data_IF_994171783287
#
_entry.id   IF_994171783287
#
_cell.length_a   1.000
_cell.length_b   1.000
_cell.length_c   1.000
_cell.angle_alpha   90.00
_cell.angle_beta   90.00
_cell.angle_gamma   90.00
#
_symmetry.space_group_name_H-M   'P 1'
#
loop_
_entity.id
_entity.type
_entity.pdbx_description
1 polymer ?
#
# COMPACT_ATOMS: atom_id res chain seq x y z
N UNK A 1 -16.59 34.18 6.08
CA UNK A 1 -17.89 33.64 4.79
C UNK A 1 -17.20 32.90 3.98
N UNK A 2 -17.23 31.77 3.19
CA UNK A 2 -16.67 31.08 2.58
C UNK A 2 -16.89 31.05 0.94
N UNK A 3 -15.94 31.44 -0.26
CA UNK A 3 -16.54 31.67 -1.13
C UNK A 3 -15.89 30.30 -2.64
N UNK A 4 -16.60 30.16 -3.68
CA UNK A 4 -15.99 29.34 -4.77
C UNK A 4 -16.09 30.31 -5.86
N UNK A 5 -14.81 30.12 -6.62
CA UNK A 5 -14.24 30.63 -7.47
C UNK A 5 -15.02 30.37 -9.03
N UNK A 6 -16.17 30.78 -9.45
CA UNK A 6 -16.94 29.92 -10.64
C UNK A 6 -15.66 30.28 -12.11
N UNK A 7 -14.80 31.76 -12.16
CA UNK A 7 -14.08 31.71 -13.42
C UNK A 7 -12.62 32.22 -12.70
N UNK A 8 -11.82 32.13 -13.64
CA UNK A 8 -10.38 32.31 -13.47
C UNK A 8 -10.14 33.87 -13.70
N UNK A 9 -9.31 34.42 -12.37
CA UNK A 9 -9.29 35.55 -12.43
C UNK A 9 -7.46 36.36 -12.35
N UNK A 10 -7.05 36.99 -13.20
CA UNK A 10 -5.69 37.16 -13.67
C UNK A 10 -5.61 38.49 -12.68
N UNK A 11 -4.61 38.54 -11.70
CA UNK A 11 -4.11 39.92 -10.92
C UNK A 11 -3.72 41.19 -12.15
N UNK A 12 -4.12 42.30 -12.19
CA UNK A 12 -4.05 43.40 -12.88
C UNK A 12 -3.34 44.45 -11.78
N UNK A 13 -3.54 44.39 -10.44
CA UNK A 13 -2.89 45.11 -9.28
C UNK A 13 -1.91 44.09 -8.66
N UNK A 14 -0.86 44.88 -7.68
CA UNK A 14 0.13 43.51 -7.13
C UNK A 14 -1.18 43.14 -5.34
N UNK A 15 -2.05 44.07 -5.09
CA UNK A 15 -3.09 43.90 -3.99
C UNK A 15 -4.12 42.96 -4.15
N UNK A 16 -4.38 42.81 -5.73
CA UNK A 16 -5.26 41.82 -6.35
C UNK A 16 -4.98 40.13 -6.46
N UNK A 17 -5.74 39.29 -5.96
CA UNK A 17 -5.53 38.07 -5.26
C UNK A 17 -6.00 37.24 -7.07
N UNK A 18 -5.20 36.51 -7.27
CA UNK A 18 -5.43 35.01 -8.46
C UNK A 18 -6.16 34.27 -8.07
N UNK A 19 -7.07 34.15 -8.91
CA UNK A 19 -8.33 32.73 -8.48
C UNK A 19 -8.66 31.81 -9.63
N UNK A 20 -8.48 30.83 -9.40
CA UNK A 20 -9.13 29.91 -10.92
C UNK A 20 -10.01 29.54 -10.37
N UNK A 21 -10.76 28.84 -11.50
CA UNK A 21 -12.02 28.01 -11.13
C UNK A 21 -11.70 26.80 -10.68
N UNK A 22 -13.11 26.57 -9.67
CA UNK A 22 -13.27 26.07 -8.40
C UNK A 22 -12.39 25.78 -7.16
N UNK A 23 -11.48 27.23 -7.26
CA UNK A 23 -10.92 27.45 -6.07
C UNK A 23 -11.68 27.90 -4.48
N UNK A 24 -11.22 27.54 -3.38
CA UNK A 24 -11.58 28.01 -2.49
C UNK A 24 -11.12 29.64 -1.83
N UNK A 25 -12.08 30.58 -1.35
CA UNK A 25 -11.96 31.30 -0.93
C UNK A 25 -12.47 31.70 0.41
N UNK A 26 -11.74 32.21 1.56
CA UNK A 26 -11.92 32.67 2.58
C UNK A 26 -12.21 34.23 3.14
N UNK A 27 -13.57 34.29 3.43
CA UNK A 27 -13.55 35.99 2.98
C UNK A 27 -14.35 36.47 4.65
N UNK A 28 -13.31 37.43 5.75
CA UNK A 28 -13.86 37.28 6.69
C UNK A 28 -14.74 38.84 6.46
N UNK A 29 -15.94 38.87 6.86
CA UNK A 29 -17.22 39.50 6.83
C UNK A 29 -16.60 40.45 7.47
N UNK A 30 -15.98 41.10 8.87
CA UNK A 30 -15.37 41.89 9.28
C UNK A 30 -14.50 43.20 8.92
N UNK A 31 -13.55 42.38 7.75
CA UNK A 31 -13.05 43.34 6.92
C UNK A 31 -13.44 43.65 5.68
N UNK A 32 -14.31 43.92 5.46
CA UNK A 32 -14.96 44.25 4.02
C UNK A 32 -15.54 45.79 3.95
N UNK A 33 -15.31 46.28 5.28
CA UNK A 33 -16.09 48.46 5.01
C UNK A 33 -15.58 48.98 4.43
N UNK A 34 -13.95 48.72 3.47
CA UNK A 34 -13.28 49.52 2.95
C UNK A 34 -13.07 49.18 1.55
N UNK A 35 -13.72 48.15 1.16
CA UNK A 35 -13.78 47.55 -0.50
C UNK A 35 -14.76 48.12 -1.30
N UNK A 36 -13.88 48.55 -1.92
CA UNK A 36 -14.80 49.05 -3.35
C UNK A 36 -15.93 48.00 -3.88
N UNK A 37 -17.34 48.89 -4.55
CA UNK A 37 -18.19 48.00 -4.88
C UNK A 37 -17.74 47.05 -6.16
N UNK A 38 -18.18 45.59 -6.21
CA UNK A 38 -18.16 44.72 -6.67
C UNK A 38 -16.42 44.43 -6.31
N UNK A 39 -16.01 44.22 -5.79
CA UNK A 39 -14.47 43.65 -5.18
C UNK A 39 -15.38 43.11 -3.51
N UNK A 40 -14.45 42.09 -3.15
CA UNK A 40 -14.17 41.54 -2.00
C UNK A 40 -12.47 41.14 -1.41
N UNK A 41 -12.40 41.55 -0.28
CA UNK A 41 -11.04 41.01 0.16
C UNK A 41 -11.04 39.10 0.83
N UNK A 42 -9.94 38.46 0.12
CA UNK A 42 -9.92 36.95 0.21
C UNK A 42 -8.60 36.38 0.77
N UNK A 43 -8.84 35.24 1.23
CA UNK A 43 -7.55 34.38 1.43
C UNK A 43 -7.74 33.24 0.88
N UNK A 44 -6.78 33.04 -0.48
CA UNK A 44 -6.93 31.68 -1.53
C UNK A 44 -6.70 30.32 -0.24
N UNK A 45 -7.68 29.30 -0.25
CA UNK A 45 -7.75 28.29 0.56
C UNK A 45 -6.06 27.41 0.04
N UNK A 46 -5.78 27.53 -1.71
CA UNK A 46 -5.03 26.64 -2.08
C UNK A 46 -3.48 27.60 -1.72
N UNK A 47 -3.51 28.68 -1.81
CA UNK A 47 -1.93 29.26 -2.10
C UNK A 47 -1.56 30.39 -0.57
N UNK A 48 -2.93 30.32 0.20
CA UNK A 48 -2.89 31.11 1.45
C UNK A 48 -2.85 32.49 1.29
N UNK A 49 -2.24 33.10 -0.01
CA UNK A 49 -2.30 34.44 -0.11
C UNK A 49 -3.64 35.13 0.17
N UNK A 50 -3.52 36.48 0.36
CA UNK A 50 -4.87 37.67 0.63
C UNK A 50 -4.23 38.43 -0.50
N UNK A 51 -5.90 38.81 -0.68
CA UNK A 51 -5.65 39.80 -1.76
C UNK A 51 -7.67 40.25 -2.14
N UNK A 52 -7.60 41.37 -3.09
CA UNK A 52 -8.50 41.71 -3.93
C UNK A 52 -9.18 40.76 -5.24
N UNK A 53 -10.54 40.47 -5.09
CA UNK A 53 -10.85 39.42 -6.27
C UNK A 53 -12.16 40.23 -6.52
N UNK A 54 -12.80 39.89 -7.67
CA UNK A 54 -14.02 40.41 -7.95
C UNK A 54 -15.40 39.29 -7.65
N UNK A 55 -15.80 40.35 -6.75
CA UNK A 55 -17.43 39.48 -6.47
C UNK A 55 -17.75 38.30 -7.19
N UNK A 56 -18.51 38.92 -8.22
CA UNK A 56 -19.22 38.31 -9.12
C UNK A 56 -18.63 37.25 -9.73
N UNK A 57 -17.35 36.66 -10.00
CA UNK A 57 -16.70 35.81 -9.99
C UNK A 57 -16.98 34.63 -9.01
N UNK A 58 -16.97 34.56 -7.91
CA UNK A 58 -17.49 33.81 -6.75
C UNK A 58 -19.16 33.53 -6.35
N UNK A 59 -19.13 32.67 -5.91
CA UNK A 59 -20.45 32.10 -5.04
C UNK A 59 -20.04 31.77 -3.95
N UNK A 60 -20.98 31.69 -2.75
CA UNK A 60 -21.15 31.39 -1.55
C UNK A 60 -21.11 29.08 -1.48
N UNK A 61 -19.92 29.14 -0.86
CA UNK A 61 -19.48 27.78 -0.90
C UNK A 61 -20.42 27.30 0.68
N UNK A 62 -20.96 25.47 0.47
CA UNK A 62 -21.00 25.58 1.90
C UNK A 62 -19.84 25.54 2.69
N UNK A 63 -19.74 25.25 4.24
CA UNK A 63 -18.65 24.93 5.30
C UNK A 63 -18.20 23.66 4.59
N UNK A 64 -18.73 22.73 4.60
CA UNK A 64 -18.54 21.04 4.59
C UNK A 64 -17.76 20.94 3.43
N UNK A 65 -18.06 21.72 2.45
CA UNK A 65 -16.80 21.33 0.87
C UNK A 65 -15.36 21.76 1.05
N UNK A 66 -15.08 22.55 2.46
CA UNK A 66 -13.78 22.54 2.56
C UNK A 66 -13.12 21.50 3.59
N UNK A 67 -13.55 20.30 3.39
CA UNK A 67 -13.50 19.71 4.75
C UNK A 67 -12.43 18.95 4.56
N UNK A 68 -11.53 18.86 4.92
CA UNK A 68 -10.45 17.54 4.49
C UNK A 68 -10.75 16.77 5.87
N UNK A 69 -11.20 15.17 5.64
CA UNK A 69 -10.92 14.44 6.65
C UNK A 69 -9.35 13.96 7.54
N UNK A 70 -8.67 14.59 8.51
CA UNK A 70 -7.54 14.70 8.19
C UNK A 70 -7.38 13.05 8.93
N UNK A 71 -8.08 12.78 9.96
CA UNK A 71 -8.10 11.06 10.85
C UNK A 71 -9.52 11.36 11.42
N UNK A 72 -9.16 10.42 11.55
CA UNK A 72 -10.82 9.29 12.27
C UNK A 72 -10.06 8.41 13.62
N UNK A 73 -10.50 8.45 14.80
CA UNK A 73 -9.97 7.63 16.00
C UNK A 73 -11.42 7.50 16.41
N UNK A 74 -10.91 5.63 17.02
CA UNK A 74 -12.38 5.12 17.46
C UNK A 74 -11.62 4.73 18.71
N UNK A 75 -12.44 5.54 20.02
CA UNK A 75 -11.55 4.90 21.24
C UNK A 75 -12.51 3.58 21.75
N UNK A 76 -11.79 2.32 21.73
CA UNK A 76 -11.84 1.21 22.63
C UNK A 76 -11.81 1.68 24.24
N UNK A 77 -13.07 1.12 24.84
CA UNK A 77 -12.59 1.31 26.21
C UNK A 77 -12.13 -0.05 26.52
N UNK A 78 -11.03 -0.38 27.12
CA UNK A 78 -10.12 -1.18 27.86
C UNK A 78 -11.15 -2.09 28.84
N UNK A 79 -11.48 -2.94 28.63
CA UNK A 79 -12.01 -3.96 29.48
C UNK A 79 -10.61 -4.77 30.20
N UNK A 80 -10.35 -4.25 31.64
CA UNK A 80 -9.58 -5.25 32.07
C UNK A 80 -10.04 -6.25 32.58
N UNK A 81 -9.56 -7.59 32.40
CA UNK A 81 -9.57 -8.87 32.95
C UNK A 81 -8.50 -8.78 33.39
N UNK A 82 -8.54 -9.16 34.90
CA UNK A 82 -7.34 -8.96 36.44
C UNK A 82 -6.66 -10.80 36.04
N UNK A 83 -5.65 -11.31 36.01
CA UNK A 83 -4.80 -12.02 36.92
C UNK A 83 -4.33 -11.69 37.41
N UNK A 84 -3.54 -11.79 38.61
CA UNK A 84 -2.84 -11.37 39.20
C UNK A 84 -1.41 -12.17 39.42
N UNK A 85 -0.23 -11.24 38.91
CA UNK A 85 1.26 -11.70 39.62
C UNK A 85 1.60 -10.55 39.42
N UNK A 86 2.50 -10.32 40.49
CA UNK A 86 3.42 -8.94 41.53
C UNK A 86 4.13 -8.85 40.02
N UNK A 87 4.10 -7.00 39.97
CA UNK A 87 5.42 -6.05 40.89
C UNK A 87 5.01 -4.82 40.11
N UNK A 88 4.79 -3.84 41.61
CA UNK A 88 4.54 -2.48 42.14
C UNK A 88 5.48 -1.49 40.53
N UNK A 89 4.58 -0.63 40.43
CA UNK A 89 5.09 0.98 40.62
C UNK A 89 3.84 1.84 40.56
N UNK A 90 3.46 2.60 41.73
CA UNK A 90 2.54 3.51 41.88
C UNK A 90 2.45 4.72 41.14
N UNK A 91 1.35 5.08 39.87
CA UNK A 91 0.94 6.49 40.22
C UNK A 91 -0.85 6.30 40.18
N UNK A 92 -1.10 6.99 40.76
CA UNK A 92 -2.74 7.69 40.59
C UNK A 92 -3.27 8.79 40.29
N UNK A 93 -4.11 8.46 39.30
CA UNK A 93 -5.44 9.44 39.29
C UNK A 93 -6.76 9.65 39.13
N UNK A 94 -7.70 9.71 40.16
CA UNK A 94 -9.24 9.37 39.75
C UNK A 94 -10.15 9.97 38.96
N UNK A 95 -10.96 8.94 38.22
CA UNK A 95 -12.37 10.16 37.76
C UNK A 95 -13.14 9.13 37.23
N UNK A 96 -14.52 8.96 38.11
CA UNK A 96 -15.50 7.96 37.90
C UNK A 96 -16.11 8.05 36.12
N UNK A 97 -16.92 7.30 35.92
CA UNK A 97 -17.90 6.99 34.64
C UNK A 97 -19.13 6.98 35.30
N UNK A 98 -20.45 7.62 34.39
CA UNK A 98 -21.82 7.12 34.72
C UNK A 98 -22.03 7.04 33.32
N UNK A 99 -23.04 6.26 33.03
CA UNK A 99 -23.54 5.48 32.27
C UNK A 99 -25.06 5.76 32.50
N UNK A 100 -25.74 5.71 31.37
CA UNK A 100 -27.52 5.41 31.39
C UNK A 100 -27.27 4.50 29.73
N UNK A 101 -28.66 3.51 30.10
CA UNK A 101 -28.83 2.55 29.32
C UNK A 101 -29.79 2.40 28.84
N UNK A 102 -30.32 1.82 27.46
CA UNK A 102 -31.30 1.49 26.73
C UNK A 102 -32.13 2.34 25.59
N UNK A 103 -31.57 2.29 24.59
CA UNK A 103 -32.77 1.45 23.82
C UNK A 103 -32.67 1.03 22.32
N UNK A 104 -32.30 -0.13 21.73
CA UNK A 104 -32.55 -0.77 20.55
C UNK A 104 -33.82 -0.40 20.34
N UNK A 105 -34.09 -0.01 19.23
CA UNK A 105 -34.92 0.24 18.22
C UNK A 105 -34.00 -0.90 16.67
N UNK A 106 -34.55 -1.80 16.29
CA UNK A 106 -34.33 -2.46 15.47
C UNK A 106 -34.32 -2.45 13.72
N UNK A 107 -33.57 -2.58 12.86
CA UNK A 107 -33.17 -2.65 12.02
C UNK A 107 -32.83 -4.18 11.42
N UNK A 108 -32.81 -4.83 11.42
CA UNK A 108 -32.04 -6.36 10.83
C UNK A 108 -30.61 -6.14 10.06
N UNK A 109 -29.71 -6.73 11.07
CA UNK A 109 -28.59 -7.86 11.81
C UNK A 109 -28.97 -9.11 11.65
N UNK A 110 -28.97 -9.68 10.70
CA UNK A 110 -29.00 -10.97 10.52
C UNK A 110 -27.85 -11.95 10.50
N UNK A 111 -27.52 -11.88 11.44
CA UNK A 111 -26.24 -12.85 11.88
C UNK A 111 -26.26 -14.07 10.62
N UNK A 112 -25.56 -13.79 10.25
CA UNK A 112 -25.01 -15.10 9.44
C UNK A 112 -24.25 -16.08 10.24
N UNK A 113 -24.63 -16.96 10.73
CA UNK A 113 -24.20 -18.09 11.59
C UNK A 113 -23.98 -19.27 10.42
N UNK A 114 -22.36 -19.45 10.53
CA UNK A 114 -22.43 -20.60 9.93
C UNK A 114 -22.05 -20.77 8.17
N UNK A 115 -21.62 -19.53 7.93
CA UNK A 115 -21.27 -19.91 6.03
C UNK A 115 -19.92 -20.79 6.31
N UNK A 116 -19.94 -21.91 4.73
CA UNK A 116 -18.54 -22.52 5.39
C UNK A 116 -17.70 -21.32 4.57
N UNK A 117 -16.69 -21.64 5.18
CA UNK A 117 -15.09 -20.61 4.87
C UNK A 117 -14.94 -20.88 3.55
N UNK A 118 -15.30 -20.14 2.35
CA UNK A 118 -15.29 -19.76 1.07
C UNK A 118 -13.34 -20.16 0.97
N UNK A 119 -13.47 -20.24 -0.01
CA UNK A 119 -11.77 -20.84 -0.65
C UNK A 119 -11.76 -19.35 -1.34
N UNK A 120 -10.47 -18.53 -1.06
CA UNK A 120 -10.28 -16.70 -1.59
C UNK A 120 -8.98 -17.20 -1.67
N UNK A 121 -8.66 -16.38 -3.12
CA UNK A 121 -7.28 -15.74 -3.12
C UNK A 121 -7.18 -13.99 -3.01
N UNK A 122 -5.89 -13.69 -2.53
CA UNK A 122 -5.99 -12.35 -2.42
C UNK A 122 -4.68 -12.02 -3.40
N UNK A 123 -4.40 -11.56 -4.38
CA UNK A 123 -3.17 -11.20 -5.00
C UNK A 123 -2.62 -9.66 -4.67
N UNK A 124 -1.42 -9.76 -4.19
CA UNK A 124 -0.96 -8.15 -3.90
C UNK A 124 0.17 -8.05 -4.63
N UNK A 125 0.66 -6.97 -5.26
CA UNK A 125 1.75 -5.85 -5.12
C UNK A 125 2.36 -5.67 -4.41
N UNK A 126 3.57 -6.09 -4.37
CA UNK A 126 5.20 -5.50 -3.35
C UNK A 126 4.95 -4.10 -2.95
N UNK A 127 5.68 -3.86 -1.87
CA UNK A 127 5.86 -2.66 -1.06
C UNK A 127 6.31 -1.55 -2.18
N UNK A 128 6.38 -0.19 -1.57
CA UNK A 128 7.60 0.57 -2.17
C UNK A 128 8.63 0.03 -2.15
N UNK A 129 9.82 0.42 -3.23
CA UNK A 129 11.19 -0.17 -3.47
C UNK A 129 12.21 0.92 -3.01
N UNK A 130 13.03 0.57 -2.48
CA UNK A 130 13.91 1.36 -2.30
C UNK A 130 14.79 2.28 -3.78
N UNK A 131 14.85 1.35 -5.00
CA UNK A 131 15.29 2.23 -6.12
C UNK A 131 14.19 3.17 -7.11
N UNK A 132 12.85 2.54 -6.64
CA UNK A 132 11.50 3.50 -7.10
C UNK A 132 11.98 5.27 -6.64
N UNK A 133 12.35 5.16 -5.34
CA UNK A 133 12.49 6.47 -4.67
C UNK A 133 13.82 7.49 -4.78
N UNK A 134 14.84 6.73 -4.66
CA UNK A 134 16.25 7.28 -4.68
C UNK A 134 16.57 6.54 -6.34
N UNK A 135 16.03 5.95 -6.98
CA UNK A 135 16.81 6.14 -8.36
C UNK A 135 17.58 4.76 -8.92
N UNK A 136 18.03 4.83 -10.02
CA UNK A 136 19.24 3.44 -10.11
C UNK A 136 20.40 3.64 -9.36
N UNK A 137 20.83 4.59 -9.15
CA UNK A 137 22.41 4.76 -8.33
C UNK A 137 21.96 4.63 -6.94
N UNK A 138 20.91 3.76 -6.40
CA UNK A 138 20.85 4.17 -4.85
C UNK A 138 21.34 3.28 -3.96
N UNK A 139 22.09 2.55 -5.00
CA UNK A 139 22.87 1.33 -3.81
C UNK A 139 24.29 2.18 -3.46
N UNK A 140 24.92 2.87 -4.53
CA UNK A 140 25.90 3.76 -4.04
C UNK A 140 25.58 5.11 -3.34
N UNK A 141 24.50 5.33 -3.19
CA UNK A 141 23.87 6.62 -1.61
C UNK A 141 24.30 5.73 -0.56
N UNK A 142 24.14 4.29 -0.62
CA UNK A 142 23.95 3.90 0.87
C UNK A 142 25.16 3.27 1.02
N UNK A 143 26.26 3.17 0.49
CA UNK A 143 27.54 2.27 0.76
C UNK A 143 28.58 3.81 0.90
N UNK A 144 29.25 3.05 1.91
CA UNK A 144 30.52 3.98 2.42
C UNK A 144 31.82 3.29 1.45
N UNK A 145 33.23 4.74 1.29
CA UNK A 145 33.84 4.07 0.48
C UNK A 145 34.66 2.65 0.41
N UNK A 146 34.79 2.53 1.98
CA UNK A 146 34.92 0.86 1.80
C UNK A 146 33.92 -0.62 1.77
N UNK A 147 32.98 0.19 1.41
CA UNK A 147 31.44 -1.10 1.08
C UNK A 147 30.79 -1.59 1.85
N UNK A 148 30.90 -0.51 2.80
CA UNK A 148 29.62 -0.98 4.07
C UNK A 148 28.36 -0.15 3.77
N UNK A 149 27.46 -1.07 4.60
CA UNK A 149 25.88 0.07 3.96
C UNK A 149 25.86 0.61 5.62
N UNK A 150 25.17 2.05 4.32
CA UNK A 150 24.82 3.03 5.48
C UNK A 150 23.66 3.36 5.25
N UNK A 151 22.85 3.95 6.12
CA UNK A 151 21.62 4.85 6.38
C UNK A 151 21.64 6.17 6.10
N UNK A 152 21.37 6.25 4.59
CA UNK A 152 21.99 7.71 3.80
C UNK A 152 20.57 8.65 4.02
N UNK A 153 19.54 8.38 3.79
CA UNK A 153 18.59 8.76 4.08
C UNK A 153 17.08 7.36 5.23
N UNK A 154 16.44 8.34 5.70
CA UNK A 154 15.71 7.69 6.79
C UNK A 154 14.87 6.65 6.08
N UNK A 155 13.98 6.74 4.72
CA UNK A 155 13.49 5.53 4.07
C UNK A 155 14.41 4.57 3.79
N UNK A 156 15.51 4.74 3.43
CA UNK A 156 16.28 3.27 3.22
C UNK A 156 16.30 2.53 4.88
N UNK A 157 16.02 1.39 4.48
CA UNK A 157 16.03 0.16 5.41
C UNK A 157 17.39 0.39 6.42
N UNK A 158 16.89 -0.22 8.27
CA UNK A 158 18.40 -0.35 8.74
C UNK A 158 19.70 -1.06 8.67
N UNK A 159 18.82 -2.04 8.16
CA UNK A 159 19.88 -2.87 7.15
C UNK A 159 19.46 -3.20 6.34
N UNK A 160 20.52 -4.11 5.63
CA UNK A 160 20.39 -5.45 4.27
C UNK A 160 20.80 -6.40 4.63
N UNK A 161 19.91 -7.30 4.36
CA UNK A 161 20.34 -8.98 4.23
C UNK A 161 21.52 -9.27 4.34
N UNK A 162 22.28 -9.78 4.92
CA UNK A 162 22.97 -10.80 4.64
C UNK A 162 23.13 -12.00 3.29
N UNK A 163 23.98 -11.64 2.51
CA UNK A 163 23.78 -12.52 0.95
C UNK A 163 25.18 -13.15 0.57
N UNK A 164 25.17 -14.76 0.18
CA UNK A 164 26.47 -15.26 0.32
C UNK A 164 27.18 -14.07 -0.82
N UNK A 165 26.79 -13.48 -2.07
CA UNK A 165 27.47 -13.05 -3.30
C UNK A 165 27.51 -11.89 -2.87
N UNK A 166 27.51 -10.74 -3.63
CA UNK A 166 28.12 -9.27 -3.73
C UNK A 166 26.94 -8.53 -3.21
N UNK A 167 27.21 -7.91 -2.23
CA UNK A 167 26.37 -6.20 -2.17
C UNK A 167 25.94 -6.18 -3.58
N UNK A 168 26.54 -5.52 -4.50
CA UNK A 168 26.03 -5.40 -5.46
C UNK A 168 24.40 -6.35 -6.57
N UNK A 169 24.11 -7.23 -5.81
CA UNK A 169 23.09 -7.70 -6.45
C UNK A 169 22.04 -7.34 -6.36
N UNK A 170 21.69 -6.38 -4.83
CA UNK A 170 20.79 -5.90 -4.50
C UNK A 170 20.56 -4.85 -5.78
N UNK A 171 21.18 -4.22 -6.42
CA UNK A 171 20.99 -3.33 -7.97
C UNK A 171 19.64 -3.91 -8.80
N UNK A 172 19.71 -5.53 -8.79
CA UNK A 172 19.02 -5.92 -9.86
C UNK A 172 18.11 -6.80 -8.62
N UNK A 173 17.58 -7.12 -7.39
CA UNK A 173 17.05 -7.06 -6.79
C UNK A 173 16.46 -6.30 -5.24
N UNK A 174 16.14 -5.02 -5.65
CA UNK A 174 15.84 -4.11 -3.85
C UNK A 174 14.93 -4.17 -3.25
N UNK A 175 15.54 -3.67 -1.97
CA UNK A 175 14.82 -3.87 -0.95
C UNK A 175 13.73 -3.20 -0.98
N UNK A 176 12.54 -3.65 -0.04
CA UNK A 176 11.73 -2.22 0.51
C UNK A 176 12.21 -1.04 0.89
N UNK A 177 11.96 0.00 0.49
CA UNK A 177 11.93 1.01 1.77
C UNK A 177 11.34 0.96 2.99
N UNK A 178 11.81 1.99 3.89
CA UNK A 178 10.87 2.49 5.27
C UNK A 178 9.34 2.17 5.10
N UNK A 179 9.20 3.14 4.09
CA UNK A 179 7.79 3.07 3.60
C UNK A 179 6.90 2.09 3.39
N UNK A 180 7.52 1.70 2.11
CA UNK A 180 6.98 0.30 1.69
C UNK A 180 6.91 -1.13 2.69
N UNK A 181 8.10 -1.30 3.99
CA UNK A 181 7.65 -1.71 5.23
C UNK A 181 6.28 -1.68 5.99
N UNK A 182 6.82 -0.21 5.79
CA UNK A 182 5.14 0.49 6.97
C UNK A 182 4.02 -0.07 6.25
N UNK A 183 3.94 0.16 4.70
CA UNK A 183 2.39 0.43 4.07
C UNK A 183 2.12 -1.51 3.97
N UNK A 184 3.11 -2.25 4.12
CA UNK A 184 2.66 -3.66 4.32
C UNK A 184 2.40 -4.23 5.59
N UNK A 185 3.28 -3.74 6.44
CA UNK A 185 2.61 -3.81 7.93
C UNK A 185 1.00 -3.66 7.80
N UNK A 186 1.10 -2.41 7.55
CA UNK A 186 -0.47 -1.81 7.72
C UNK A 186 -1.25 -2.67 7.19
N UNK A 187 -0.89 -3.00 6.01
CA UNK A 187 -2.16 -3.74 5.45
C UNK A 187 -2.39 -4.97 5.87
N UNK A 188 -1.53 -5.98 6.74
CA UNK A 188 -1.58 -6.88 7.36
C UNK A 188 -2.32 -6.70 8.79
N UNK A 189 -2.23 -5.66 9.02
CA UNK A 189 -2.63 -5.32 10.60
C UNK A 189 -4.46 -5.03 10.09
N UNK A 190 -4.99 -4.34 8.79
CA UNK A 190 -6.17 -3.82 8.51
C UNK A 190 -6.77 -5.10 8.06
N UNK A 191 -6.03 -6.67 7.40
CA UNK A 191 -6.58 -8.03 7.45
C UNK A 191 -6.65 -8.26 8.53
N UNK A 192 -6.18 -8.00 9.77
CA UNK A 192 -6.21 -9.28 11.28
C UNK A 192 -7.93 -7.88 11.96
N UNK A 193 -8.12 -6.85 11.55
CA UNK A 193 -9.05 -6.25 11.71
C UNK A 193 -10.39 -7.08 11.20
N UNK A 194 -10.41 -7.30 9.74
CA UNK A 194 -10.94 -7.77 9.23
C UNK A 194 -11.76 -9.37 9.21
N UNK A 195 -10.49 -10.27 10.16
CA UNK A 195 -10.38 -11.22 10.68
C UNK A 195 -10.36 -12.04 9.78
N UNK A 196 -9.76 -11.74 8.68
CA UNK A 196 -9.09 -12.10 7.29
C UNK A 196 -8.48 -13.76 7.70
N UNK A 197 -8.80 -14.83 7.60
CA UNK A 197 -8.13 -16.06 7.67
C UNK A 197 -7.49 -16.11 6.71
N UNK A 198 -5.85 -16.16 6.74
CA UNK A 198 -5.08 -16.50 5.86
C UNK A 198 -4.21 -17.81 5.73
N UNK A 199 -4.94 -18.94 5.23
CA UNK A 199 -3.92 -20.14 5.16
C UNK A 199 -2.69 -20.30 4.67
N UNK A 200 -2.38 -19.54 3.36
CA UNK A 200 -1.33 -19.83 2.76
C UNK A 200 -0.81 -18.63 2.31
N UNK A 201 0.30 -18.49 1.81
CA UNK A 201 1.27 -17.51 1.38
C UNK A 201 2.26 -17.93 0.45
N UNK A 202 1.76 -16.98 -0.71
CA UNK A 202 2.71 -17.20 -1.44
C UNK A 202 3.70 -16.04 -2.36
N UNK A 203 5.02 -15.59 -2.75
CA UNK A 203 6.21 -14.97 -2.98
C UNK A 203 6.38 -15.54 -3.83
N UNK A 204 6.22 -13.91 -5.30
CA UNK A 204 7.67 -14.39 -5.86
C UNK A 204 9.04 -14.04 -4.83
N UNK A 205 10.34 -14.46 -5.50
CA UNK A 205 11.29 -14.60 -5.34
C UNK A 205 12.14 -13.29 -5.12
N UNK A 206 11.77 -12.00 -5.57
CA UNK A 206 12.29 -10.92 -5.76
C UNK A 206 12.38 -10.56 -3.88
N UNK A 207 13.35 -10.09 -3.53
CA UNK A 207 13.33 -9.78 -2.05
C UNK A 207 12.43 -8.60 -1.55
N UNK A 208 11.76 -7.91 -2.42
CA UNK A 208 11.10 -6.68 -2.37
C UNK A 208 9.64 -8.00 -1.87
N UNK A 209 9.47 -8.59 -2.39
CA UNK A 209 8.22 -9.46 -2.45
C UNK A 209 7.97 -10.24 -1.30
N UNK A 210 9.24 -10.59 -0.59
CA UNK A 210 9.36 -11.49 0.54
C UNK A 210 9.21 -11.08 1.70
N UNK A 211 9.86 -9.66 1.23
CA UNK A 211 9.71 -8.68 2.25
C UNK A 211 8.29 -8.23 2.97
N UNK A 212 7.65 -7.80 1.93
CA UNK A 212 5.80 -7.62 1.72
C UNK A 212 5.19 -8.66 2.33
N UNK A 213 5.49 -9.75 2.39
CA UNK A 213 5.23 -11.14 2.66
C UNK A 213 5.23 -10.98 4.19
N UNK A 214 6.45 -11.04 4.36
CA UNK A 214 7.44 -11.12 5.93
C UNK A 214 6.08 -9.75 6.39
N UNK A 215 6.26 -8.52 6.22
CA UNK A 215 5.39 -7.28 6.83
C UNK A 215 3.84 -7.22 7.55
N UNK A 216 3.35 -7.90 6.00
CA UNK A 216 1.89 -8.82 6.12
C UNK A 216 1.66 -9.45 7.41
N UNK A 217 2.57 -10.17 7.16
CA UNK A 217 2.44 -11.72 8.24
C UNK A 217 2.66 -11.27 9.89
N UNK A 218 4.10 -10.24 9.81
CA UNK A 218 3.62 -9.42 11.38
C UNK A 218 2.20 -8.78 11.83
N UNK A 219 2.00 -7.95 10.49
CA UNK A 219 0.33 -7.29 10.82
C UNK A 219 -0.38 -7.79 11.55
N UNK A 220 -0.43 -9.54 10.94
CA UNK A 220 -1.91 -10.38 10.68
C UNK A 220 -1.37 -11.50 12.03
N UNK A 221 -0.18 -10.79 12.77
CA UNK A 221 0.22 -11.76 14.01
C UNK A 221 0.18 -13.41 13.66
N UNK A 222 0.57 -13.52 12.15
CA UNK A 222 0.60 -15.18 11.83
C UNK A 222 1.68 -15.43 11.35
N UNK A 223 3.08 -14.93 11.57
CA UNK A 223 4.53 -14.86 11.53
C UNK A 223 5.30 -16.43 12.74
N UNK A 224 4.73 -17.00 13.42
CA UNK A 224 5.03 -18.01 13.55
C UNK A 224 4.18 -19.34 13.30
N UNK A 225 3.26 -19.15 12.39
CA UNK A 225 1.91 -20.23 12.14
C UNK A 225 1.91 -20.48 10.79
N UNK A 226 2.26 -19.32 9.55
CA UNK A 226 2.09 -19.15 8.42
C UNK A 226 3.73 -19.19 8.16
N UNK A 227 4.05 -19.62 6.77
CA UNK A 227 5.45 -19.73 6.51
C UNK A 227 5.15 -19.23 5.05
N UNK A 228 5.92 -18.41 4.21
CA UNK A 228 5.77 -18.26 3.20
C UNK A 228 6.48 -19.19 2.13
N UNK A 229 5.68 -19.58 1.21
CA UNK A 229 6.54 -20.14 -0.26
C UNK A 229 6.79 -18.90 -1.16
N UNK A 230 8.29 -19.74 -1.30
CA UNK A 230 8.59 -18.30 -2.58
C UNK A 230 8.45 -19.74 -3.76
N UNK A 231 7.81 -19.00 -4.58
CA UNK A 231 7.18 -19.28 -5.96
C UNK A 231 8.19 -18.66 -6.98
N UNK A 232 8.86 -18.92 -7.90
CA UNK A 232 9.78 -18.17 -8.71
C UNK A 232 8.52 -18.10 -10.16
N UNK A 233 7.58 -18.76 -10.50
CA UNK A 233 7.02 -18.43 -11.11
C UNK A 233 5.74 -17.34 -11.29
N UNK A 234 6.12 -17.07 -10.12
CA UNK A 234 5.37 -15.49 -9.69
C UNK A 234 6.42 -14.41 -10.02
N UNK A 235 7.41 -14.83 -10.45
CA UNK A 235 8.42 -13.63 -10.58
C UNK A 235 7.64 -12.31 -12.10
N UNK A 236 8.24 -11.14 -12.76
CA UNK A 236 7.83 -10.19 -13.20
C UNK A 236 8.04 -10.94 -14.44
N UNK A 237 7.15 -9.94 -15.54
CA UNK A 237 7.75 -10.65 -16.71
C UNK A 237 9.20 -9.90 -16.94
N UNK A 238 9.75 -11.05 -17.22
CA UNK A 238 11.35 -10.95 -17.46
C UNK A 238 11.53 -9.72 -18.80
N UNK A 239 10.42 -9.54 -19.47
CA UNK A 239 11.03 -8.72 -20.79
C UNK A 239 10.84 -7.30 -20.11
N UNK A 240 10.61 -6.94 -19.01
CA UNK A 240 11.26 -5.53 -18.49
C UNK A 240 12.01 -5.72 -17.29
N UNK A 241 12.56 -6.80 -17.44
CA UNK A 241 13.98 -6.54 -16.59
C UNK A 241 15.20 -5.79 -17.67
N UNK A 242 15.62 -4.69 -16.77
CA UNK A 242 16.38 -3.70 -17.46
C UNK A 242 17.76 -4.66 -18.37
N UNK A 243 18.33 -5.39 -17.42
CA UNK A 243 19.52 -6.03 -17.62
C UNK A 243 20.00 -6.83 -18.39
N UNK A 244 18.13 -8.07 -18.92
CA UNK A 244 18.28 -8.88 -19.57
C UNK A 244 19.03 -10.00 -19.20
N UNK A 245 19.24 -9.96 -17.73
CA UNK A 245 19.95 -11.06 -16.86
C UNK A 245 18.53 -11.22 -15.68
N UNK A 246 18.49 -12.50 -15.37
CA UNK A 246 17.83 -12.82 -14.24
C UNK A 246 18.35 -12.46 -12.96
N UNK A 247 17.62 -11.17 -12.58
CA UNK A 247 18.51 -11.29 -11.00
C UNK A 247 18.39 -12.48 -9.99
N UNK A 248 20.23 -12.58 -9.45
CA UNK A 248 20.34 -13.15 -8.59
C UNK A 248 19.67 -13.27 -7.58
N UNK A 249 18.75 -13.83 -7.31
CA UNK A 249 18.02 -13.80 -5.93
C UNK A 249 17.96 -14.48 -4.58
N UNK A 250 18.06 -13.75 -3.60
CA UNK A 250 18.72 -14.88 -2.18
C UNK A 250 17.96 -16.06 -2.44
N UNK A 251 18.60 -17.13 -2.12
CA UNK A 251 18.26 -18.23 -1.61
C UNK A 251 17.62 -18.59 -0.77
N UNK A 252 16.48 -19.38 -0.63
CA UNK A 252 15.53 -19.72 0.67
C UNK A 252 16.03 -19.76 1.87
N UNK A 253 17.42 -20.04 1.75
CA UNK A 253 18.36 -21.15 2.74
C UNK A 253 18.67 -19.34 3.73
N UNK A 254 19.77 -18.38 2.42
CA UNK A 254 19.95 -16.80 3.20
C UNK A 254 18.56 -15.68 3.33
N UNK A 255 17.65 -16.41 2.85
CA UNK A 255 15.97 -16.00 3.06
C UNK A 255 15.99 -16.10 4.65
N UNK A 256 16.04 -17.63 4.73
CA UNK A 256 15.88 -17.78 6.34
C UNK A 256 16.98 -17.64 7.41
N UNK A 257 18.25 -17.36 6.90
CA UNK A 257 19.17 -16.89 7.98
C UNK A 257 19.28 -15.54 7.74
N UNK A 258 18.40 -14.88 7.30
CA UNK A 258 18.21 -13.23 7.42
C UNK A 258 16.60 -13.45 8.03
N UNK A 259 16.49 -14.06 8.89
CA UNK A 259 15.10 -14.31 9.46
C UNK A 259 13.52 -13.87 8.98
N UNK A 260 13.27 -14.44 7.21
CA UNK A 260 12.74 -14.39 6.83
C UNK A 260 11.57 -15.76 6.88
N UNK A 261 10.30 -15.64 7.58
CA UNK A 261 9.82 -16.77 7.92
C UNK A 261 9.48 -17.73 6.89
N UNK A 262 10.40 -18.46 5.98
CA UNK A 262 10.20 -18.76 4.86
C UNK A 262 9.69 -20.15 4.68
N UNK A 263 9.18 -21.11 3.71
CA UNK A 263 8.95 -22.55 4.21
C UNK A 263 10.30 -23.15 3.37
N UNK A 264 11.14 -23.41 3.54
CA UNK A 264 11.97 -24.11 3.53
C UNK A 264 12.03 -25.78 2.72
N UNK A 265 10.43 -26.42 3.30
CA UNK A 265 10.30 -27.29 2.73
C UNK A 265 9.13 -27.68 1.63
N UNK A 266 8.97 -26.54 1.15
CA UNK A 266 8.15 -26.00 -0.32
C UNK A 266 9.58 -26.09 -1.37
N UNK A 267 8.27 -26.86 -2.33
CA UNK A 267 8.93 -27.12 -3.83
C UNK A 267 7.95 -26.37 -4.55
N UNK A 268 8.12 -25.63 -5.15
CA UNK A 268 7.92 -24.71 -6.30
C UNK A 268 7.29 -25.51 -7.43
N UNK A 269 6.13 -25.21 -8.11
CA UNK A 269 5.82 -26.02 -9.22
C UNK A 269 6.68 -25.27 -10.48
N UNK A 270 7.31 -24.00 -10.13
CA UNK A 270 8.14 -23.41 -11.55
C UNK A 270 9.51 -23.75 -10.84
N UNK A 271 10.40 -24.05 -11.54
CA UNK A 271 11.98 -23.93 -11.31
C UNK A 271 12.40 -22.63 -11.24
N UNK A 272 13.11 -22.67 -10.69
CA UNK A 272 14.23 -20.80 -11.28
C UNK A 272 14.64 -20.93 -12.24
N UNK A 273 15.70 -22.10 -12.24
CA UNK A 273 16.18 -22.04 -13.30
C UNK A 273 15.78 -22.28 -14.22
N UNK A 274 14.34 -22.30 -14.55
CA UNK A 274 13.35 -22.09 -15.81
C UNK A 274 13.17 -20.98 -16.27
N UNK A 275 13.56 -20.13 -15.35
CA UNK A 275 13.04 -18.77 -15.90
C UNK A 275 14.13 -18.25 -17.12
N UNK A 276 13.82 -17.84 -17.73
CA UNK A 276 14.20 -16.86 -19.07
C UNK A 276 14.22 -15.32 -19.63
N UNK A 277 15.39 -15.09 -19.75
CA UNK A 277 15.64 -13.57 -20.04
C UNK A 277 14.12 -13.14 -20.89
N UNK A 278 14.52 -12.05 -20.97
CA UNK A 278 13.19 -11.55 -22.16
C UNK A 278 12.06 -12.58 -22.71
N UNK A 279 11.57 -13.41 -21.86
CA UNK A 279 10.61 -14.12 -22.09
C UNK A 279 9.26 -13.89 -23.16
N UNK A 280 8.46 -14.56 -24.16
CA UNK A 280 7.26 -13.85 -24.50
C UNK A 280 6.52 -13.55 -23.17
N UNK A 281 5.16 -12.99 -23.84
CA UNK A 281 4.12 -12.63 -23.19
C UNK A 281 3.23 -14.03 -22.55
N UNK A 282 2.90 -14.71 -23.52
CA UNK A 282 2.41 -16.00 -23.17
C UNK A 282 3.05 -16.88 -22.59
N UNK A 283 4.78 -16.71 -22.86
CA UNK A 283 5.27 -18.02 -21.40
C UNK A 283 4.83 -17.46 -20.35
N UNK A 284 5.55 -15.87 -20.27
CA UNK A 284 5.14 -15.33 -18.47
C UNK A 284 3.66 -15.26 -18.21
N UNK A 285 2.22 -15.38 -18.76
CA UNK A 285 1.10 -15.68 -18.47
C UNK A 285 1.17 -16.84 -17.89
N UNK A 286 1.83 -17.60 -19.01
CA UNK A 286 1.71 -19.21 -18.62
C UNK A 286 2.32 -19.85 -17.07
N UNK A 287 3.43 -19.26 -17.16
CA UNK A 287 4.53 -19.43 -15.70
C UNK A 287 3.89 -19.10 -14.56
N UNK A 288 2.58 -17.70 -14.59
CA UNK A 288 2.36 -17.06 -13.29
C UNK A 288 0.83 -18.15 -12.97
N UNK A 289 0.38 -18.36 -13.93
CA UNK A 289 -0.90 -19.08 -13.56
C UNK A 289 -0.81 -20.32 -13.49
N UNK A 290 -0.12 -21.45 -14.28
CA UNK A 290 0.39 -22.66 -13.79
C UNK A 290 0.23 -23.20 -12.22
N UNK A 291 1.04 -22.45 -11.24
CA UNK A 291 1.25 -23.05 -10.44
C UNK A 291 0.01 -22.76 -9.42
N UNK A 292 -0.60 -21.56 -9.81
CA UNK A 292 -2.03 -21.49 -8.76
C UNK A 292 -3.32 -22.39 -9.27
N UNK A 293 -3.85 -22.68 -10.79
CA UNK A 293 -4.31 -23.38 -11.04
C UNK A 293 -4.12 -24.80 -10.25
N UNK A 294 -2.73 -25.70 -10.11
CA UNK A 294 -2.49 -26.59 -9.57
C UNK A 294 -2.70 -26.51 -7.88
N UNK A 295 -2.34 -25.85 -7.27
CA UNK A 295 -3.12 -25.23 -5.86
C UNK A 295 -4.43 -24.95 -5.83
N UNK A 296 -5.29 -24.58 -6.48
CA UNK A 296 -6.98 -24.45 -6.57
C UNK A 296 -7.21 -25.92 -7.07
N UNK A 297 -6.45 -26.56 -7.84
CA UNK A 297 -7.29 -27.52 -8.40
C UNK A 297 -7.71 -29.19 -6.92
N UNK A 298 -6.50 -28.67 -6.08
CA UNK A 298 -6.58 -29.60 -4.56
C UNK A 298 -7.97 -29.24 -3.64
N UNK A 299 -9.03 -30.16 -3.47
CA UNK A 299 -10.29 -29.62 -3.12
C UNK A 299 -10.29 -29.49 -1.23
N UNK A 300 -9.20 -29.42 -0.43
CA UNK A 300 -8.65 -29.52 0.71
C UNK A 300 -8.94 -28.26 1.47
N UNK A 301 -8.21 -26.93 0.63
CA UNK A 301 -7.66 -25.95 1.29
C UNK A 301 -8.82 -24.93 1.73
N UNK A 302 -9.51 -24.60 2.95
CA UNK A 302 -9.99 -23.20 3.63
C UNK A 302 -9.12 -22.31 3.67
N UNK A 303 -10.32 -20.96 4.16
CA UNK A 303 -9.57 -19.56 3.97
C UNK A 303 -8.90 -19.03 2.44
N UNK A 304 -8.10 -18.09 2.77
CA UNK A 304 -7.63 -16.89 1.83
C UNK A 304 -6.18 -17.57 1.88
N UNK A 305 -5.81 -18.04 0.40
CA UNK A 305 -4.85 -17.98 -0.29
C UNK A 305 -3.80 -16.36 -0.54
N UNK A 306 -2.92 -16.07 0.20
CA UNK A 306 -2.44 -14.71 -0.26
C UNK A 306 -1.13 -14.75 -0.89
N UNK A 307 -1.38 -14.38 -2.17
CA UNK A 307 -0.33 -13.99 -3.31
C UNK A 307 0.33 -13.00 -3.47
N UNK A 308 1.56 -12.53 -2.87
CA UNK A 308 2.47 -11.11 -2.97
C UNK A 308 3.24 -11.48 -4.12
N UNK A 309 2.90 -10.36 -5.04
CA UNK A 309 3.75 -10.43 -6.58
C UNK A 309 4.05 -9.30 -6.65
N UNK A 310 4.12 -8.88 -7.69
CA UNK A 310 3.83 -7.58 -8.55
C UNK A 310 2.74 -6.91 -9.00
N UNK A 311 2.90 -5.81 -9.78
CA UNK A 311 1.58 -5.35 -10.58
C UNK A 311 1.02 -5.68 -11.53
N UNK A 312 1.53 -6.55 -12.42
CA UNK A 312 1.41 -7.96 -12.81
C UNK A 312 0.36 -8.97 -12.81
N UNK A 313 1.03 -9.26 -11.60
CA UNK A 313 0.68 -10.65 -10.67
C UNK A 313 -0.94 -10.58 -10.59
N UNK A 314 -1.19 -9.61 -10.29
CA UNK A 314 -2.90 -9.07 -9.80
C UNK A 314 -3.77 -9.42 -11.51
N UNK A 315 -3.40 -9.16 -12.77
CA UNK A 315 -3.74 -10.08 -13.51
C UNK A 315 -3.84 -10.82 -14.39
N UNK A 316 -2.49 -11.50 -13.86
CA UNK A 316 -1.77 -12.58 -14.66
C UNK A 316 -2.38 -14.01 -14.23
N UNK A 317 -2.33 -13.50 -12.46
CA UNK A 317 -2.83 -15.00 -11.52
C UNK A 317 -4.34 -14.94 -11.42
N UNK A 318 -5.26 -14.08 -11.35
CA UNK A 318 -6.80 -13.93 -11.04
C UNK A 318 -7.65 -14.26 -12.82
N UNK A 319 -6.96 -13.57 -13.64
CA UNK A 319 -8.14 -13.71 -15.21
C UNK A 319 -7.47 -15.17 -15.88
N UNK A 320 -6.97 -15.76 -15.51
CA UNK A 320 -6.98 -17.71 -15.79
C UNK A 320 -7.81 -18.21 -14.99
N UNK A 321 -7.86 -17.74 -13.72
CA UNK A 321 -9.07 -18.34 -12.77
C UNK A 321 -9.97 -18.19 -13.01
N UNK A 322 -10.55 -16.79 -13.11
CA UNK A 322 -12.16 -16.64 -13.84
C UNK A 322 -11.92 -17.15 -14.99
N UNK A 323 -11.24 -17.94 -16.21
CA UNK A 323 -11.72 -18.21 -17.17
C UNK A 323 -11.47 -16.98 -18.16
N UNK A 324 -11.25 -15.96 -17.69
CA UNK A 324 -10.89 -14.79 -18.86
C UNK A 324 -9.85 -15.05 -19.57
N UNK A 325 -10.18 -14.31 -20.63
CA UNK A 325 -8.93 -14.37 -22.48
C UNK A 325 -7.71 -13.45 -21.79
N UNK A 326 -6.79 -13.65 -22.00
CA UNK A 326 -5.57 -12.86 -21.71
C UNK A 326 -5.83 -11.39 -22.53
N UNK A 327 -5.40 -10.55 -22.28
CA UNK A 327 -5.04 -8.82 -22.41
C UNK A 327 -4.18 -8.48 -23.36
N UNK A 328 -4.34 -8.24 -24.33
CA UNK A 328 -3.17 -8.11 -25.34
C UNK A 328 -2.06 -7.61 -24.74
N UNK A 329 -0.63 -7.34 -24.86
CA UNK A 329 0.29 -7.41 -23.86
C UNK A 329 0.62 -5.79 -23.85
N UNK A 330 0.04 -5.27 -25.08
CA UNK A 330 0.28 -3.10 -24.53
C UNK A 330 -0.75 -3.18 -23.87
N UNK A 331 -1.90 -3.76 -23.82
CA UNK A 331 -3.06 -3.06 -22.44
C UNK A 331 -2.67 -3.87 -21.74
N UNK A 332 -2.12 -4.98 -21.38
CA UNK A 332 -1.63 -5.42 -20.16
C UNK A 332 -0.59 -4.49 -19.78
N UNK A 333 0.59 -3.91 -20.16
CA UNK A 333 1.11 -3.08 -19.91
C UNK A 333 0.94 -1.59 -19.18
N UNK A 334 0.02 -1.38 -19.82
CA UNK A 334 -0.79 0.28 -19.82
C UNK A 334 -1.72 -0.45 -18.45
N UNK A 335 -1.76 -1.15 -18.06
CA UNK A 335 -2.76 -1.38 -16.94
C UNK A 335 -2.05 -1.54 -15.37
N UNK A 336 -1.17 -2.35 -15.94
CA UNK A 336 0.34 -2.89 -14.74
C UNK A 336 0.67 -1.19 -14.06
N UNK A 337 1.17 -0.55 -15.35
CA UNK A 337 1.38 0.68 -14.52
C UNK A 337 0.48 1.87 -13.63
N UNK A 338 -0.33 1.41 -13.69
CA UNK A 338 -1.79 2.10 -13.18
C UNK A 338 -1.82 1.57 -11.71
N UNK A 339 -0.92 0.44 -11.43
CA UNK A 339 -1.58 -0.54 -10.14
C UNK A 339 -0.64 0.11 -8.56
N UNK A 340 -0.89 0.89 -8.16
CA UNK A 340 0.24 0.90 -6.74
C UNK A 340 0.59 0.46 -5.77
N UNK A 341 1.96 0.53 -5.09
CA UNK A 341 2.17 -0.41 -4.19
C UNK A 341 1.13 -0.90 -2.83
N UNK A 342 1.12 -1.66 -2.61
CA UNK A 342 0.13 -2.97 -1.88
C UNK A 342 -1.28 -3.17 -3.34
N UNK A 343 -1.58 -2.38 -4.45
CA UNK A 343 -2.58 -2.88 -5.10
C UNK A 343 -2.89 -4.07 -4.78
N UNK A 344 -4.16 -4.78 -4.41
CA UNK A 344 -4.78 -5.75 -4.80
C UNK A 344 -6.07 -6.08 -5.48
N UNK A 345 -6.18 -7.26 -5.86
CA UNK A 345 -7.38 -7.91 -5.89
C UNK A 345 -7.51 -9.18 -5.49
N UNK A 346 -9.42 -9.54 -5.57
CA UNK A 346 -9.73 -10.42 -4.29
C UNK A 346 -10.82 -11.57 -5.51
N UNK A 347 -10.13 -12.78 -5.30
CA UNK A 347 -11.33 -13.58 -5.93
C UNK A 347 -11.50 -15.03 -4.98
N UNK A 348 -13.07 -14.82 -4.71
CA UNK A 348 -13.73 -15.89 -4.31
C UNK A 348 -14.52 -17.25 -4.91
N UNK A 349 -14.02 -18.34 -4.43
CA UNK A 349 -14.30 -19.39 -4.91
C UNK A 349 -16.20 -19.66 -4.90
N UNK A 350 -17.10 -19.78 -6.31
CA UNK A 350 -18.80 -20.35 -6.11
C UNK A 350 -18.37 -21.88 -6.07
N UNK A 351 -18.56 -22.35 -5.10
CA UNK A 351 -18.55 -23.89 -4.91
C UNK A 351 -19.61 -24.28 -5.82
N UNK A 352 -20.79 -23.67 -5.73
CA UNK A 352 -21.92 -24.30 -6.37
C UNK A 352 -21.90 -24.60 -8.08
N UNK A 353 -20.93 -23.56 -8.38
CA UNK A 353 -20.75 -23.10 -10.02
C UNK A 353 -19.49 -23.60 -10.70
N UNK A 354 -18.78 -23.97 -9.62
CA UNK A 354 -17.35 -24.23 -9.90
C UNK A 354 -16.59 -23.14 -10.86
N UNK A 355 -16.93 -22.01 -10.09
CA UNK A 355 -16.02 -20.86 -10.74
C UNK A 355 -15.58 -20.29 -9.54
N UNK A 356 -14.48 -18.90 -10.22
CA UNK A 356 -14.18 -18.08 -9.36
C UNK A 356 -15.14 -16.74 -9.90
N UNK A 357 -14.63 -15.39 -8.81
CA UNK A 357 -15.37 -14.23 -9.03
C UNK A 357 -14.49 -13.46 -8.24
N UNK A 358 -14.01 -12.07 -9.06
CA UNK A 358 -13.39 -11.27 -8.33
C UNK A 358 -14.54 -10.51 -7.78
N UNK A 359 -14.38 -9.92 -6.43
CA UNK A 359 -14.84 -9.43 -5.58
C UNK A 359 -14.02 -8.16 -4.73
N UNK A 360 -14.32 -7.06 -4.22
CA UNK A 360 -14.02 -6.33 -3.12
C UNK A 360 -13.19 -7.04 -2.40
N UNK A 361 -11.57 -6.76 -2.58
CA UNK A 361 -10.81 -6.38 -1.41
C UNK A 361 -11.18 -6.36 0.30
N UNK A 362 -11.07 -7.23 1.26
CA UNK A 362 -11.64 -7.19 2.43
C UNK A 362 -11.20 -5.91 2.90
N UNK A 363 -9.96 -5.34 2.58
CA UNK A 363 -9.53 -4.34 3.10
C UNK A 363 -9.37 -2.94 2.09
N UNK A 364 -10.01 -1.67 2.57
CA UNK A 364 -9.54 -0.61 1.67
C UNK A 364 -8.50 -0.05 1.28
N UNK A 365 -8.02 0.99 -0.09
CA UNK A 365 -7.07 0.99 -0.19
C UNK A 365 -5.78 1.90 0.55
N UNK A 366 -4.73 1.72 0.25
CA UNK A 366 -3.95 2.81 1.26
C UNK A 366 -3.52 3.76 -0.02
N UNK A 367 -3.84 5.20 0.45
CA UNK A 367 -3.67 6.27 -0.57
C UNK A 367 -2.49 7.15 0.55
N UNK A 368 -1.37 8.11 -0.07
CA UNK A 368 -0.60 8.81 0.87
C UNK A 368 0.22 9.42 -0.43
N UNK A 369 0.90 10.67 -0.06
CA UNK A 369 1.47 11.85 -0.68
C UNK A 369 3.01 11.27 -0.71
N UNK A 370 3.85 12.51 -1.53
CA UNK A 370 5.20 11.54 -1.67
C UNK A 370 5.67 12.43 -0.48
N UNK A 371 6.80 12.54 0.18
CA UNK A 371 7.95 13.55 0.96
C UNK A 371 8.90 13.93 0.19
N UNK A 372 9.12 14.98 0.13
CA UNK A 372 10.48 15.55 -0.62
C UNK A 372 11.62 15.37 0.20
N UNK A 373 12.87 15.00 -0.58
CA UNK A 373 14.50 15.43 0.07
C UNK A 373 14.27 17.15 0.38
N UNK A 374 14.63 17.26 2.10
CA UNK A 374 15.21 18.67 2.68
C UNK A 374 16.64 18.85 2.83
N UNK A 375 17.07 19.74 2.08
CA UNK A 375 18.53 20.36 2.89
C UNK A 375 18.19 21.60 3.03
N UNK A 376 17.90 21.94 4.39
CA UNK A 376 18.25 23.04 4.81
C UNK A 376 19.45 23.82 4.42
N UNK A 377 20.37 23.48 4.58
CA UNK A 377 21.53 24.66 3.78
C UNK A 377 21.09 25.28 2.99
N UNK A 378 21.05 24.75 1.41
CA UNK A 378 20.74 24.99 0.35
C UNK A 378 19.39 25.56 0.28
N UNK A 379 18.48 25.25 0.72
CA UNK A 379 16.83 25.36 1.15
C UNK A 379 16.76 27.47 1.89
N UNK A 380 17.47 27.14 2.65
CA UNK A 380 17.36 28.57 3.91
C UNK A 380 18.70 29.53 3.96
N UNK A 381 19.77 29.09 3.71
CA UNK A 381 21.16 29.54 3.50
C UNK A 381 21.43 30.12 2.44
N UNK A 382 21.29 29.50 1.63
CA UNK A 382 21.75 29.96 0.01
C UNK A 382 20.38 31.28 -0.20
N UNK A 383 21.21 32.60 -0.74
CA UNK A 383 20.76 34.03 -1.04
C UNK A 383 20.24 33.72 -2.26
#
# INVERSE_FOLDING_TARGET
QRLRALFQYKPQNIDELMINAGDFIYVDPTHQCDVSEGWVVGTSHRTGCRGFLPENYTEKAHESDTWVKHREYVFVTASRSSTQTEREYNVKLNGEAHNPSMSRSGANVLSTQNAPLRRAVLVMRHGERVDQVFGKSWLQQCLTPDGKYYRADLNFPSALPKRKDSMKQFECDPPLSCCGIFQSRLIGEALLDQEVLVSYVYSSPALRCVQTAQHVLQGLELNQKVKIRVEPGLFEWTKWEASKVIPNFMTVAELAEASYNVDTSYRGNFPLSSLVPSESYEDYLSRSSAPLLLLFAFSGVSGVILIVGHGSSLAACTRPLMGLPSRDSSDFAQMVRKIPSLGMCFCEELKEQNKWQMVNPPVKTLTHGANAAFNWRYTIMED
#
